data_IF_407734635252
#
_entry.id   IF_407734635252
#
_cell.length_a   1.000
_cell.length_b   1.000
_cell.length_c   1.000
_cell.angle_alpha   90.00
_cell.angle_beta   90.00
_cell.angle_gamma   90.00
#
_symmetry.space_group_name_H-M   'P 1'
#
loop_
_entity.id
_entity.type
_entity.pdbx_description
1 polymer ?
#
# COMPACT_ATOMS: atom_id res chain seq x y z
N UNK A 1 5.80 -15.61 -5.48
CA UNK A 1 6.12 -17.14 -5.49
C UNK A 1 4.99 -17.85 -4.18
N UNK A 2 3.93 -18.22 -4.73
CA UNK A 2 3.23 -18.95 -3.31
C UNK A 2 3.42 -20.16 -3.35
N UNK A 3 4.07 -20.75 -2.49
CA UNK A 3 4.25 -22.37 -2.34
C UNK A 3 2.85 -22.89 -2.13
N UNK A 4 2.69 -24.23 -2.95
CA UNK A 4 1.21 -24.61 -2.46
C UNK A 4 1.30 -25.81 -0.79
N UNK A 5 0.05 -25.47 -0.69
CA UNK A 5 0.37 -25.91 0.90
C UNK A 5 0.13 -27.82 1.04
N UNK A 6 -0.24 -27.95 -0.71
CA UNK A 6 0.03 -29.50 -0.48
C UNK A 6 1.16 -30.34 -0.62
N UNK A 7 2.19 -29.41 -0.80
CA UNK A 7 3.82 -30.03 -0.52
C UNK A 7 4.54 -30.13 0.80
N UNK A 8 3.81 -29.55 1.48
CA UNK A 8 4.56 -29.07 2.72
C UNK A 8 3.76 -29.80 4.10
N UNK A 9 4.50 -30.71 5.02
CA UNK A 9 4.14 -31.40 5.72
C UNK A 9 3.50 -30.33 7.61
N UNK A 10 3.19 -31.12 8.12
CA UNK A 10 2.67 -30.19 10.11
C UNK A 10 3.85 -30.12 10.60
N UNK A 11 4.48 -29.00 10.76
CA UNK A 11 5.57 -28.62 11.81
C UNK A 11 5.40 -29.45 13.10
N UNK A 12 4.01 -30.57 13.69
CA UNK A 12 4.29 -30.61 14.69
C UNK A 12 4.12 -32.47 14.23
N UNK A 13 3.14 -32.82 13.16
CA UNK A 13 3.32 -34.35 12.81
C UNK A 13 3.77 -33.90 11.33
N UNK A 14 5.11 -34.69 10.87
CA UNK A 14 5.63 -34.72 9.80
C UNK A 14 5.16 -35.31 8.64
N UNK A 15 4.12 -36.82 9.29
CA UNK A 15 3.90 -37.80 9.00
C UNK A 15 2.36 -37.11 8.13
N UNK A 16 1.69 -35.95 8.17
CA UNK A 16 0.71 -35.63 7.89
C UNK A 16 0.93 -34.05 7.06
N UNK A 17 0.28 -34.32 6.13
CA UNK A 17 0.17 -32.89 4.95
C UNK A 17 -0.26 -31.73 5.80
N UNK A 18 0.03 -30.32 5.74
CA UNK A 18 -0.30 -28.94 6.04
C UNK A 18 -1.52 -29.22 5.12
N UNK A 19 -2.28 -28.23 5.74
CA UNK A 19 -4.28 -27.83 4.99
C UNK A 19 -3.85 -26.43 5.40
N UNK A 20 -3.38 -25.79 6.10
CA UNK A 20 -3.20 -24.15 6.29
C UNK A 20 -1.97 -23.66 6.53
N UNK A 21 -1.85 -22.22 6.56
CA UNK A 21 -0.70 -21.44 6.92
C UNK A 21 -1.31 -20.43 7.95
N UNK A 22 -0.77 -20.87 8.70
CA UNK A 22 -1.02 -20.12 10.52
C UNK A 22 -0.58 -18.38 9.68
N UNK A 23 -0.99 -17.21 10.24
CA UNK A 23 -1.19 -15.84 9.63
C UNK A 23 0.24 -15.55 10.41
N UNK A 24 0.22 -15.62 12.02
CA UNK A 24 1.16 -15.29 13.01
C UNK A 24 2.39 -15.74 13.03
N UNK A 25 2.91 -17.06 12.71
CA UNK A 25 3.94 -17.55 12.68
C UNK A 25 4.55 -17.86 11.27
N UNK A 26 3.80 -17.81 10.28
CA UNK A 26 3.99 -18.31 9.17
C UNK A 26 4.00 -19.45 9.09
N UNK A 27 3.79 -20.77 9.71
CA UNK A 27 4.37 -22.21 9.37
C UNK A 27 3.15 -22.84 9.56
N UNK A 28 3.51 -24.01 8.61
CA UNK A 28 2.47 -25.19 8.10
C UNK A 28 1.94 -26.13 8.87
N UNK A 29 0.57 -26.24 9.09
CA UNK A 29 -0.07 -26.99 9.94
C UNK A 29 -1.09 -27.43 9.07
N UNK A 30 -1.26 -28.73 9.80
CA UNK A 30 -2.61 -29.82 9.67
C UNK A 30 -4.17 -29.34 9.96
N UNK A 31 -5.35 -29.81 9.57
CA UNK A 31 -6.09 -29.51 10.09
C UNK A 31 -6.94 -29.92 12.00
N UNK A 32 -6.10 -30.24 12.21
CA UNK A 32 -6.07 -30.85 13.89
C UNK A 32 -5.10 -29.98 14.46
N UNK A 33 -4.28 -29.35 14.10
CA UNK A 33 -3.20 -28.44 14.84
C UNK A 33 -3.80 -27.15 14.31
N UNK A 34 -4.67 -26.78 13.76
CA UNK A 34 -4.67 -25.57 12.96
C UNK A 34 -6.58 -25.13 13.50
N UNK A 35 -6.80 -23.81 14.36
CA UNK A 35 -8.06 -23.87 14.90
C UNK A 35 -8.54 -22.63 14.46
N UNK A 36 -9.15 -22.35 14.09
CA UNK A 36 -10.40 -21.24 13.61
C UNK A 36 -10.91 -20.15 14.90
N UNK A 37 -10.11 -19.07 15.21
CA UNK A 37 -10.03 -18.32 16.64
C UNK A 37 -10.17 -16.45 15.15
N UNK A 38 -11.23 -16.00 16.28
CA UNK A 38 -11.70 -14.97 15.68
C UNK A 38 -12.27 -14.46 14.46
N UNK A 39 -12.30 -15.54 13.34
CA UNK A 39 -12.47 -15.70 11.93
C UNK A 39 -11.11 -15.67 10.93
N UNK A 40 -10.06 -16.13 12.03
CA UNK A 40 -8.78 -16.40 10.94
C UNK A 40 -8.15 -17.78 11.96
N UNK A 41 -7.40 -18.56 10.72
CA UNK A 41 -7.00 -20.21 11.09
C UNK A 41 -5.76 -19.81 12.13
N UNK A 42 -5.61 -19.75 13.28
CA UNK A 42 -4.36 -19.87 13.98
C UNK A 42 -3.81 -21.03 14.44
N UNK A 43 -2.83 -21.76 14.89
CA UNK A 43 -2.23 -22.42 15.65
C UNK A 43 -2.06 -22.62 17.20
N UNK A 44 -2.05 -23.63 18.37
CA UNK A 44 -2.54 -23.97 19.35
C UNK A 44 -1.71 -23.47 20.27
N UNK A 45 -0.60 -23.20 19.39
CA UNK A 45 1.20 -22.13 20.51
C UNK A 45 0.38 -20.51 20.15
N UNK A 46 0.56 -20.15 18.73
CA UNK A 46 -0.04 -18.76 18.53
C UNK A 46 -1.08 -18.69 19.70
N UNK A 47 -2.29 -19.19 19.43
CA UNK A 47 -3.28 -18.84 19.72
C UNK A 47 -2.69 -19.34 22.02
N UNK A 48 -1.97 -19.84 22.06
CA UNK A 48 -1.44 -19.95 23.49
C UNK A 48 -1.21 -18.94 23.83
N UNK A 49 -0.06 -17.96 22.84
CA UNK A 49 0.59 -16.50 23.35
C UNK A 49 -0.26 -15.86 22.94
N UNK A 50 -1.30 -15.36 22.10
CA UNK A 50 -2.86 -14.60 22.00
C UNK A 50 -2.67 -14.14 23.90
N UNK A 51 -3.07 -15.07 24.20
CA UNK A 51 -3.35 -14.74 25.57
C UNK A 51 -3.08 -14.19 26.58
N UNK A 52 -1.69 -13.78 26.10
CA UNK A 52 -0.73 -12.93 26.84
C UNK A 52 0.15 -11.79 26.04
N UNK A 53 0.03 -11.93 24.72
CA UNK A 53 0.45 -10.97 24.26
C UNK A 53 -0.36 -10.20 23.21
N UNK A 54 -1.07 -8.93 23.21
CA UNK A 54 -1.39 -8.27 21.59
C UNK A 54 -0.32 -7.95 20.83
N UNK A 55 -0.12 -8.90 19.91
CA UNK A 55 0.94 -8.37 18.94
C UNK A 55 0.09 -8.60 17.49
N UNK A 56 -0.88 -7.86 17.29
CA UNK A 56 -1.19 -7.35 16.32
C UNK A 56 0.26 -6.68 15.84
N UNK A 57 0.57 -7.26 14.95
CA UNK A 57 1.89 -6.63 13.76
C UNK A 57 1.37 -5.52 13.64
N UNK A 58 1.32 -4.55 14.05
CA UNK A 58 1.23 -3.10 13.62
C UNK A 58 1.51 -2.72 12.33
N UNK A 59 1.16 -3.11 10.99
CA UNK A 59 1.68 -2.66 10.24
C UNK A 59 1.95 -1.16 9.99
N UNK A 60 3.07 -1.26 10.39
CA UNK A 60 3.57 0.46 10.08
C UNK A 60 3.68 1.27 9.16
N UNK A 61 2.57 1.89 8.95
CA UNK A 61 1.85 2.79 7.77
C UNK A 61 3.32 3.43 7.65
N UNK A 62 3.61 2.87 6.30
CA UNK A 62 4.95 3.16 5.31
C UNK A 62 5.07 4.08 4.54
N UNK A 63 4.58 5.48 5.11
CA UNK A 63 4.61 6.84 4.41
C UNK A 63 5.32 7.19 3.11
N UNK A 64 5.02 7.00 2.13
CA UNK A 64 5.97 6.68 1.09
C UNK A 64 6.38 8.33 0.69
N UNK A 65 7.56 8.31 1.60
CA UNK A 65 8.25 10.03 1.41
C UNK A 65 8.63 10.26 -0.08
N UNK A 66 8.89 9.30 -1.22
CA UNK A 66 9.31 9.99 -2.64
C UNK A 66 7.69 10.17 -2.97
N UNK A 67 6.88 9.54 -3.16
CA UNK A 67 5.26 10.18 -3.62
C UNK A 67 5.21 11.31 -2.99
N UNK A 68 5.58 11.59 -1.70
CA UNK A 68 5.11 12.97 -1.91
C UNK A 68 6.17 14.38 -1.85
N UNK A 69 7.18 13.45 -1.97
CA UNK A 69 8.45 14.65 -3.18
C UNK A 69 7.97 14.63 -4.30
N UNK A 70 7.27 13.34 -5.02
CA UNK A 70 7.10 13.63 -6.33
C UNK A 70 5.63 14.46 -6.41
N UNK A 71 4.65 14.68 -5.70
CA UNK A 71 3.74 15.78 -5.64
C UNK A 71 3.79 16.97 -5.30
N UNK A 72 4.77 17.11 -4.59
CA UNK A 72 5.55 18.68 -4.36
C UNK A 72 5.93 19.31 -5.88
N UNK A 73 6.83 18.29 -6.51
CA UNK A 73 7.42 18.38 -7.34
C UNK A 73 6.54 18.94 -8.41
N UNK A 74 5.49 18.17 -9.17
CA UNK A 74 4.80 18.61 -9.83
C UNK A 74 4.02 19.73 -9.13
N UNK A 75 3.30 19.89 -8.16
CA UNK A 75 3.18 20.83 -7.72
C UNK A 75 3.74 22.52 -8.30
N UNK A 76 5.24 22.27 -7.90
CA UNK A 76 5.95 23.20 -8.53
C UNK A 76 5.89 23.36 -10.07
N UNK A 77 6.52 22.63 -10.49
CA UNK A 77 6.55 22.42 -12.46
C UNK A 77 4.67 23.16 -12.73
N UNK A 78 3.69 23.02 -11.97
CA UNK A 78 2.10 23.17 -12.60
C UNK A 78 2.51 25.05 -12.16
N UNK A 79 2.74 25.06 -10.99
CA UNK A 79 2.64 26.68 -10.70
C UNK A 79 3.84 27.31 -11.68
N UNK A 80 4.81 27.20 -12.00
CA UNK A 80 5.72 27.68 -12.52
C UNK A 80 5.30 27.45 -14.57
N UNK A 81 4.70 26.53 -14.63
CA UNK A 81 3.59 26.77 -16.33
C UNK A 81 2.92 27.90 -15.97
N UNK A 82 1.93 28.03 -15.46
CA UNK A 82 0.74 28.65 -14.85
C UNK A 82 1.53 30.45 -14.90
N UNK A 83 2.42 30.65 -13.97
CA UNK A 83 3.46 32.04 -13.95
C UNK A 83 3.66 32.31 -15.69
N UNK A 84 4.65 31.42 -15.97
CA UNK A 84 5.13 31.34 -17.01
C UNK A 84 3.82 31.73 -18.18
N UNK A 85 2.81 31.01 -18.32
CA UNK A 85 1.58 31.75 -19.29
C UNK A 85 1.26 33.20 -19.08
N UNK A 86 1.16 33.31 -17.55
CA UNK A 86 0.77 34.58 -17.00
C UNK A 86 1.32 35.60 -17.52
N UNK A 87 2.74 35.46 -17.20
CA UNK A 87 3.92 36.18 -17.82
C UNK A 87 3.69 36.69 -19.52
N UNK A 88 3.65 35.75 -20.17
CA UNK A 88 3.67 35.61 -21.68
C UNK A 88 1.97 36.79 -21.86
N UNK A 89 1.00 36.12 -21.03
CA UNK A 89 -0.53 36.79 -21.59
C UNK A 89 -0.03 38.57 -21.03
N UNK A 90 0.60 39.06 -19.75
CA UNK A 90 0.77 40.35 -19.51
C UNK A 90 1.92 40.87 -20.19
N UNK A 91 2.53 39.83 -21.26
CA UNK A 91 3.52 40.74 -22.62
C UNK A 91 2.84 41.02 -23.65
N UNK A 92 1.57 40.58 -23.84
CA UNK A 92 0.66 40.95 -24.79
C UNK A 92 0.73 42.27 -25.07
N UNK A 93 1.34 43.19 -25.79
CA UNK A 93 0.59 44.76 -25.52
C UNK A 93 -0.81 45.00 -25.15
N UNK A 94 -1.25 46.06 -25.29
CA UNK A 94 -2.39 46.85 -24.76
C UNK A 94 -3.37 47.14 -26.27
N UNK A 95 -2.62 47.58 -27.16
CA UNK A 95 -2.67 48.00 -28.82
C UNK A 95 -3.52 46.47 -29.56
N UNK A 96 -3.41 45.92 -28.67
CA UNK A 96 -4.36 44.25 -29.42
C UNK A 96 -5.97 44.31 -28.35
N UNK A 97 -5.97 45.03 -27.57
CA UNK A 97 -7.59 45.23 -26.55
C UNK A 97 -7.89 46.61 -27.29
N UNK A 98 -7.65 47.55 -28.04
CA UNK A 98 -8.08 48.58 -28.31
C UNK A 98 -8.71 48.71 -30.04
N UNK A 99 -9.76 47.77 -29.99
CA UNK A 99 -10.70 48.03 -30.66
C UNK A 99 -10.55 48.05 -32.23
N UNK A 100 -9.38 47.96 -32.92
CA UNK A 100 -9.00 48.73 -34.11
C UNK A 100 -9.03 47.30 -35.03
N UNK A 101 -9.41 46.52 -34.89
CA UNK A 101 -9.68 45.18 -35.99
C UNK A 101 -11.22 45.40 -36.69
N UNK A 102 -11.63 46.15 -36.58
CA UNK A 102 -13.25 46.51 -37.26
C UNK A 102 -13.17 47.43 -37.68
N UNK A 103 -11.77 47.90 -38.46
CA UNK A 103 -11.58 48.96 -39.61
C UNK A 103 -11.56 48.71 -40.99
N UNK A 104 -12.44 48.32 -41.80
CA UNK A 104 -12.70 47.70 -42.91
C UNK A 104 -11.20 47.89 -44.03
#
# INVERSE_FOLDING_TARGET
MSVPLSKTNCLIHPARPASARCPVCKSFYCAECITEHEGRLTCARCLAAEGGTDTVRKKRLRIPVLAFLQLALGLVVAWMLFYAAARVLLSIPAEFHDGTLWEE
#
